data_IF_576435046278
#
_entry.id   IF_576435046278
#
_cell.length_a   1.000
_cell.length_b   1.000
_cell.length_c   1.000
_cell.angle_alpha   90.00
_cell.angle_beta   90.00
_cell.angle_gamma   90.00
#
_symmetry.space_group_name_H-M   'P 1'
#
loop_
_entity.id
_entity.type
_entity.pdbx_description
1 polymer ?
#
# COMPACT_ATOMS: atom_id res chain seq x y z
N UNK A 1 -28.20 -60.44 -33.96
CA UNK A 1 -27.03 -60.63 -33.16
C UNK A 1 -26.16 -60.10 -33.68
N UNK A 2 -25.85 -60.24 -35.36
CA UNK A 2 -24.57 -59.68 -35.85
C UNK A 2 -24.34 -58.06 -36.40
N UNK A 3 -25.34 -57.82 -35.81
CA UNK A 3 -26.12 -56.16 -36.48
C UNK A 3 -25.62 -55.25 -35.62
N UNK A 4 -25.69 -55.78 -34.16
CA UNK A 4 -25.68 -54.55 -32.65
C UNK A 4 -23.68 -54.78 -32.43
N UNK A 5 -23.83 -55.74 -33.26
CA UNK A 5 -21.99 -55.81 -32.87
C UNK A 5 -21.42 -54.56 -33.57
N UNK A 6 -21.62 -54.20 -34.57
CA UNK A 6 -21.25 -53.33 -35.74
C UNK A 6 -21.22 -51.95 -35.51
N UNK A 7 -22.67 -51.69 -34.42
CA UNK A 7 -22.54 -50.20 -33.89
C UNK A 7 -22.07 -49.93 -32.47
N UNK A 8 -21.67 -50.86 -31.88
CA UNK A 8 -20.61 -50.58 -30.92
C UNK A 8 -19.09 -50.08 -31.38
N UNK A 9 -18.59 -50.56 -32.09
CA UNK A 9 -17.32 -50.69 -32.34
C UNK A 9 -17.23 -49.19 -33.35
N UNK A 10 -18.23 -48.50 -33.77
CA UNK A 10 -17.64 -47.04 -34.41
C UNK A 10 -18.18 -45.86 -33.29
N UNK A 11 -18.75 -46.54 -31.88
CA UNK A 11 -18.40 -45.21 -31.03
C UNK A 11 -17.35 -45.38 -30.10
N UNK A 12 -15.87 -46.01 -31.03
CA UNK A 12 -14.40 -46.00 -30.08
C UNK A 12 -13.50 -44.98 -30.94
N UNK A 13 -14.43 -44.34 -32.20
CA UNK A 13 -13.51 -43.31 -32.59
C UNK A 13 -13.40 -42.01 -32.88
N UNK A 14 -14.64 -41.76 -31.84
CA UNK A 14 -14.70 -40.05 -31.05
C UNK A 14 -13.87 -39.43 -30.06
N UNK A 15 -12.73 -40.35 -29.55
CA UNK A 15 -11.35 -39.74 -28.88
C UNK A 15 -11.24 -38.90 -29.48
N UNK A 16 -11.87 -37.49 -29.23
CA UNK A 16 -11.28 -35.81 -29.85
C UNK A 16 -9.64 -35.99 -28.65
N UNK A 17 -8.81 -35.86 -29.76
CA UNK A 17 -7.74 -35.44 -28.77
C UNK A 17 -7.57 -33.72 -28.00
N UNK A 18 -8.31 -33.43 -27.34
CA UNK A 18 -8.16 -32.33 -26.89
C UNK A 18 -7.16 -32.25 -26.29
N UNK A 19 -6.23 -31.21 -27.27
CA UNK A 19 -4.83 -30.93 -26.16
C UNK A 19 -5.14 -30.16 -25.11
N UNK A 20 -5.21 -30.63 -24.39
CA UNK A 20 -5.11 -29.71 -22.75
C UNK A 20 -4.06 -29.02 -23.27
N UNK A 21 -4.32 -27.47 -23.00
CA UNK A 21 -3.30 -26.81 -22.99
C UNK A 21 -2.75 -26.87 -21.19
N UNK A 22 -1.55 -27.35 -21.46
CA UNK A 22 -0.78 -27.10 -20.12
C UNK A 22 -1.51 -26.05 -18.75
N UNK A 23 -1.89 -25.68 -18.65
CA UNK A 23 -2.66 -24.81 -17.96
C UNK A 23 -1.77 -24.59 -16.44
N UNK A 24 -0.33 -24.11 -16.57
CA UNK A 24 0.15 -24.31 -15.01
C UNK A 24 -0.89 -23.69 -14.06
N UNK A 25 -0.89 -24.38 -13.53
CA UNK A 25 -1.84 -24.35 -12.27
C UNK A 25 -0.75 -23.61 -11.04
N UNK A 26 -1.12 -22.14 -10.72
CA UNK A 26 -0.01 -21.60 -9.76
C UNK A 26 -0.90 -21.39 -8.36
N UNK A 27 -0.30 -21.80 -7.13
CA UNK A 27 -1.08 -21.73 -5.69
C UNK A 27 -0.70 -20.09 -5.54
N UNK A 28 -1.24 -19.99 -4.51
CA UNK A 28 -1.43 -18.91 -3.67
C UNK A 28 0.19 -18.49 -3.20
N UNK A 29 0.40 -16.92 -3.33
CA UNK A 29 0.88 -16.55 -2.80
C UNK A 29 1.13 -16.23 -0.82
N UNK A 30 1.85 -16.17 -0.36
CA UNK A 30 2.23 -16.27 1.00
C UNK A 30 3.22 -15.17 1.54
N UNK A 31 3.48 -14.94 2.82
CA UNK A 31 4.07 -13.83 3.67
C UNK A 31 3.38 -12.81 4.04
N UNK A 32 3.62 -11.82 4.78
CA UNK A 32 3.65 -10.61 5.57
C UNK A 32 3.49 -9.51 4.74
N UNK A 33 2.89 -8.67 4.91
CA UNK A 33 2.54 -7.31 3.69
C UNK A 33 3.91 -6.63 4.07
N UNK A 34 4.42 -6.06 3.14
CA UNK A 34 5.84 -5.28 2.04
C UNK A 34 7.07 -6.29 3.03
N UNK A 35 6.89 -7.78 2.45
CA UNK A 35 8.60 -8.36 3.17
C UNK A 35 9.00 -8.88 1.58
N UNK A 36 10.09 -8.57 1.43
CA UNK A 36 10.55 -9.02 0.15
C UNK A 36 11.35 -10.13 0.97
N UNK A 37 11.58 -11.06 -0.17
CA UNK A 37 12.11 -12.32 -0.44
C UNK A 37 13.32 -12.00 -1.34
N UNK A 38 14.66 -11.34 -0.77
CA UNK A 38 15.60 -11.04 -1.36
C UNK A 38 16.61 -12.38 -1.98
N UNK A 39 16.70 -12.80 -3.27
CA UNK A 39 17.55 -14.14 -3.50
C UNK A 39 18.56 -13.85 -4.10
N UNK A 40 19.53 -14.40 -3.54
CA UNK A 40 21.28 -13.43 -3.35
C UNK A 40 21.79 -14.26 -2.88
N UNK A 41 22.85 -14.70 -2.88
CA UNK A 41 24.21 -15.38 -2.77
C UNK A 41 24.60 -14.56 -1.44
N UNK A 42 24.77 -15.85 -0.61
CA UNK A 42 25.51 -15.11 0.62
C UNK A 42 26.93 -14.09 0.50
N UNK A 43 28.11 -14.35 -0.35
CA UNK A 43 28.82 -13.32 -0.47
C UNK A 43 28.48 -12.04 -0.82
N UNK A 44 27.32 -11.64 -2.09
CA UNK A 44 26.79 -10.70 -2.57
C UNK A 44 25.99 -9.74 -1.48
N UNK A 45 25.07 -10.41 -0.69
CA UNK A 45 24.48 -10.20 0.41
C UNK A 45 25.14 -9.73 1.41
N UNK A 46 26.22 -9.71 2.20
CA UNK A 46 27.46 -9.53 3.15
C UNK A 46 28.20 -7.99 2.03
N UNK A 47 28.53 -7.98 1.34
CA UNK A 47 29.28 -6.97 0.38
C UNK A 47 28.55 -5.86 -0.33
N UNK A 48 28.54 -4.87 -0.89
CA UNK A 48 28.00 -3.83 -1.75
C UNK A 48 26.52 -3.83 -2.36
N UNK A 49 26.38 -4.91 -2.68
CA UNK A 49 25.21 -5.76 -3.28
C UNK A 49 24.42 -5.48 -2.45
N UNK A 50 23.88 -6.42 -1.32
CA UNK A 50 23.69 -5.94 0.06
C UNK A 50 22.63 -5.02 0.19
N UNK A 51 24.16 -4.28 0.39
CA UNK A 51 24.38 -2.74 1.44
C UNK A 51 23.41 -1.98 0.52
N UNK A 52 23.24 -1.93 -1.12
CA UNK A 52 22.61 -1.31 -1.92
C UNK A 52 21.05 -1.88 -2.40
N UNK A 53 20.95 -3.10 -1.87
CA UNK A 53 19.05 -3.34 -1.69
C UNK A 53 18.73 -2.44 -0.02
N UNK A 54 19.74 -2.85 1.24
CA UNK A 54 19.61 -2.00 2.01
C UNK A 54 18.68 -0.87 2.62
N UNK A 55 19.66 -0.37 1.61
CA UNK A 55 19.68 1.52 1.44
C UNK A 55 18.68 2.09 0.42
N UNK A 56 18.22 1.00 -0.26
CA UNK A 56 17.06 1.01 -1.77
C UNK A 56 15.81 0.73 -0.88
N UNK A 57 15.36 -0.34 -0.33
CA UNK A 57 14.07 -0.96 -0.17
C UNK A 57 14.22 -1.15 0.93
N UNK A 58 15.20 -1.28 2.32
CA UNK A 58 14.95 -0.80 3.66
C UNK A 58 15.58 0.45 3.91
N UNK A 59 14.98 1.53 3.29
CA UNK A 59 14.73 3.02 3.53
C UNK A 59 13.72 3.60 4.33
N UNK A 60 14.12 4.44 5.12
CA UNK A 60 12.83 4.82 6.12
C UNK A 60 11.96 5.22 5.39
N UNK A 61 10.20 4.50 6.30
CA UNK A 61 9.29 4.45 5.71
C UNK A 61 8.73 6.56 5.90
N UNK A 62 7.97 6.82 4.60
CA UNK A 62 8.02 8.16 4.46
C UNK A 62 6.72 8.70 5.42
N UNK A 63 7.35 10.07 6.42
CA UNK A 63 6.40 10.45 7.01
C UNK A 63 6.11 9.48 8.42
N UNK A 64 6.87 9.23 8.92
CA UNK A 64 7.09 8.41 10.41
C UNK A 64 7.82 9.31 11.16
N UNK A 65 7.62 9.32 12.50
CA UNK A 65 8.31 10.00 13.42
C UNK A 65 9.37 9.01 13.69
N UNK A 66 9.66 7.76 13.27
CA UNK A 66 10.69 6.60 13.86
C UNK A 66 10.93 5.71 12.67
N UNK A 67 12.23 5.56 12.51
CA UNK A 67 12.83 5.25 11.49
C UNK A 67 12.51 3.64 11.23
N UNK A 68 11.19 2.98 10.38
CA UNK A 68 11.07 2.07 10.42
C UNK A 68 11.18 1.71 8.38
N UNK A 69 11.69 0.57 8.63
CA UNK A 69 12.33 0.27 6.99
C UNK A 69 10.90 -0.31 6.03
N UNK A 70 10.74 0.64 5.04
CA UNK A 70 9.77 0.88 4.25
C UNK A 70 9.07 -0.49 4.00
N UNK A 71 10.57 -1.76 3.73
CA UNK A 71 10.08 -2.95 3.65
C UNK A 71 11.30 -4.14 4.32
N UNK A 72 10.28 -4.98 4.76
CA UNK A 72 11.61 -5.79 5.52
C UNK A 72 12.13 -6.81 4.96
N UNK A 73 13.53 -6.98 4.61
CA UNK A 73 13.84 -7.77 3.80
C UNK A 73 14.17 -9.33 4.82
N UNK A 74 13.85 -10.47 3.64
CA UNK A 74 14.32 -11.85 4.25
C UNK A 74 15.24 -12.21 3.09
N UNK A 75 16.64 -12.43 3.36
CA UNK A 75 17.55 -12.79 2.23
C UNK A 75 17.33 -14.44 2.00
N UNK A 76 17.47 -15.36 0.51
CA UNK A 76 17.45 -16.48 0.70
C UNK A 76 18.24 -16.38 -0.43
N UNK A 77 19.09 -17.95 -0.08
CA UNK A 77 20.25 -18.33 -0.59
C UNK A 77 19.61 -19.09 -2.35
N UNK A 78 20.18 -18.45 -3.16
CA UNK A 78 20.34 -18.92 -4.56
C UNK A 78 19.74 -20.59 -4.68
N UNK A 79 20.62 -21.44 -4.21
CA UNK A 79 20.39 -22.67 -4.09
C UNK A 79 19.30 -23.70 -3.04
N UNK A 80 18.65 -22.49 -2.28
CA UNK A 80 17.66 -22.84 -1.48
C UNK A 80 16.34 -22.22 -1.74
N UNK A 81 16.41 -21.87 -3.10
CA UNK A 81 15.42 -21.03 -4.02
C UNK A 81 14.55 -21.97 -4.43
N UNK A 82 13.93 -22.74 -3.75
CA UNK A 82 12.78 -23.79 -4.56
C UNK A 82 11.69 -24.16 -4.01
N UNK A 83 10.61 -24.95 -4.01
CA UNK A 83 9.39 -25.10 -3.85
C UNK A 83 8.71 -23.95 -2.65
N UNK A 84 8.50 -23.86 -1.51
CA UNK A 84 7.89 -23.23 -0.76
C UNK A 84 8.80 -21.68 -0.70
N UNK A 85 10.03 -21.54 -0.87
CA UNK A 85 10.48 -20.20 -0.64
C UNK A 85 10.56 -19.88 -1.91
N UNK A 86 9.99 -20.16 -2.98
CA UNK A 86 9.50 -19.43 -4.03
C UNK A 86 7.90 -18.74 -4.44
N UNK A 87 7.21 -19.48 -3.13
CA UNK A 87 5.82 -18.59 -2.83
C UNK A 87 5.63 -17.10 -2.20
N UNK A 88 6.50 -16.57 -1.66
CA UNK A 88 6.72 -15.08 -1.44
C UNK A 88 5.74 -14.29 -2.62
N UNK A 89 4.95 -13.61 -2.05
CA UNK A 89 3.97 -12.48 -2.76
C UNK A 89 5.29 -11.55 -3.41
N UNK A 90 6.43 -10.95 -3.29
CA UNK A 90 7.23 -9.93 -3.81
C UNK A 90 8.82 -10.67 -3.35
N UNK A 91 9.13 -10.51 -4.72
CA UNK A 91 10.70 -11.03 -4.57
C UNK A 91 11.63 -10.29 -5.68
N UNK A 92 12.75 -9.91 -4.69
CA UNK A 92 13.82 -9.58 -5.99
C UNK A 92 15.29 -10.54 -6.26
N UNK A 93 14.99 -10.57 -7.05
CA UNK A 93 16.05 -11.67 -7.85
C UNK A 93 17.52 -11.07 -7.97
N UNK A 94 18.73 -11.19 -7.64
CA UNK A 94 20.24 -10.60 -8.06
C UNK A 94 20.54 -11.85 -9.05
N UNK A 95 20.97 -11.66 -9.96
CA UNK A 95 21.54 -12.68 -10.77
C UNK A 95 22.84 -11.76 -11.50
N UNK A 96 24.33 -13.01 -11.11
CA UNK A 96 25.46 -12.07 -12.04
C UNK A 96 25.03 -13.15 -13.42
N UNK A 97 25.25 -12.40 -14.53
CA UNK A 97 25.07 -12.95 -15.94
C UNK A 97 25.84 -12.01 -16.62
N UNK A 98 25.92 -12.69 -18.20
CA UNK A 98 26.26 -11.80 -19.09
C UNK A 98 25.61 -10.65 -19.86
N UNK A 99 24.09 -10.50 -18.94
CA UNK A 99 23.72 -8.89 -19.56
C UNK A 99 23.56 -8.43 -18.35
N UNK A 100 23.34 -7.06 -18.48
CA UNK A 100 22.24 -6.17 -17.65
C UNK A 100 21.27 -5.51 -17.69
N UNK A 101 20.86 -5.33 -16.19
CA UNK A 101 19.30 -4.73 -16.88
C UNK A 101 17.96 -5.70 -15.50
N UNK A 102 17.39 -4.88 -15.60
CA UNK A 102 15.86 -5.46 -14.86
C UNK A 102 14.67 -6.00 -15.47
N UNK A 103 14.24 -6.76 -15.25
CA UNK A 103 13.13 -7.52 -15.37
C UNK A 103 11.96 -7.73 -14.24
N UNK A 104 10.83 -6.84 -14.81
CA UNK A 104 9.41 -7.42 -13.96
C UNK A 104 8.91 -8.34 -14.41
N UNK A 105 8.44 -9.23 -13.71
CA UNK A 105 7.73 -10.51 -13.85
C UNK A 105 6.35 -10.78 -12.79
N UNK A 106 5.17 -11.23 -13.76
CA UNK A 106 4.43 -11.58 -12.90
C UNK A 106 4.12 -13.16 -12.69
N UNK A 107 3.46 -13.15 -11.78
CA UNK A 107 2.73 -14.92 -11.32
C UNK A 107 3.85 -16.02 -11.52
N UNK A 108 5.21 -15.98 -11.32
CA UNK A 108 6.19 -16.88 -12.11
C UNK A 108 6.14 -18.07 -11.24
N UNK A 109 5.83 -18.07 -9.73
CA UNK A 109 5.64 -19.33 -8.90
C UNK A 109 4.48 -19.28 -8.33
N UNK A 110 3.54 -18.08 -7.93
CA UNK A 110 2.27 -18.19 -7.41
C UNK A 110 1.69 -17.13 -7.56
N UNK A 111 0.66 -17.37 -7.10
CA UNK A 111 -0.22 -16.22 -7.41
C UNK A 111 -1.17 -15.66 -6.50
N UNK A 112 -1.18 -14.11 -6.26
CA UNK A 112 -0.74 -13.10 -7.27
C UNK A 112 0.67 -12.86 -7.02
N UNK A 113 1.71 -12.36 -7.51
CA UNK A 113 3.04 -12.76 -7.48
C UNK A 113 3.80 -11.45 -8.26
N UNK A 114 4.69 -10.68 -7.73
CA UNK A 114 5.43 -9.90 -9.06
C UNK A 114 7.49 -10.08 -8.15
N UNK A 115 8.15 -10.19 -9.11
CA UNK A 115 9.36 -10.95 -9.07
C UNK A 115 10.15 -10.17 -9.94
N UNK A 116 10.77 -8.76 -9.59
CA UNK A 116 11.87 -7.93 -9.88
C UNK A 116 13.12 -8.74 -10.10
N UNK A 117 13.68 -9.16 -11.13
CA UNK A 117 14.84 -9.34 -11.60
C UNK A 117 16.09 -8.33 -11.77
N UNK A 118 17.33 -8.47 -11.02
CA UNK A 118 17.97 -7.57 -11.34
C UNK A 118 19.37 -8.38 -12.16
N UNK A 119 19.68 -8.06 -13.30
CA UNK A 119 20.91 -8.71 -13.96
C UNK A 119 22.47 -7.67 -13.69
N UNK A 120 23.56 -8.29 -13.64
CA UNK A 120 24.51 -7.23 -14.08
C UNK A 120 25.88 -8.34 -14.13
N UNK A 121 26.56 -8.40 -14.88
CA UNK A 121 28.24 -8.68 -15.20
C UNK A 121 29.14 -8.39 -14.04
N UNK A 122 29.03 -7.44 -13.56
CA UNK A 122 29.90 -7.43 -12.22
C UNK A 122 28.84 -7.07 -10.82
N UNK A 123 29.24 -7.18 -10.22
CA UNK A 123 28.71 -6.73 -9.12
C UNK A 123 28.47 -4.82 -8.58
N UNK A 124 29.07 -4.31 -9.61
CA UNK A 124 28.97 -2.83 -9.43
C UNK A 124 27.38 -2.72 -10.63
N UNK A 125 27.61 -3.83 -11.28
CA UNK A 125 26.51 -3.34 -12.66
C UNK A 125 25.24 -3.63 -11.67
N UNK A 126 24.92 -4.53 -10.84
CA UNK A 126 24.05 -4.90 -9.83
C UNK A 126 23.37 -3.87 -9.14
N UNK A 127 24.86 -3.18 -8.05
CA UNK A 127 24.47 -1.82 -7.82
C UNK A 127 23.59 -0.49 -8.24
N UNK A 128 24.42 -0.42 -9.24
CA UNK A 128 23.99 0.48 -10.24
C UNK A 128 22.33 -0.15 -10.60
N UNK A 129 21.97 -1.40 -11.42
CA UNK A 129 21.00 -1.85 -11.39
C UNK A 129 19.72 -1.07 -10.62
N UNK A 130 19.89 -1.58 -9.19
CA UNK A 130 19.26 -1.26 -8.24
C UNK A 130 18.71 0.20 -7.97
N UNK A 131 19.94 0.64 -8.07
CA UNK A 131 20.21 2.35 -7.65
C UNK A 131 19.20 3.38 -8.57
N UNK A 132 19.93 2.94 -9.87
CA UNK A 132 18.92 4.05 -11.10
C UNK A 132 17.73 3.49 -11.62
N UNK A 133 17.35 2.21 -11.20
CA UNK A 133 15.85 1.60 -10.98
C UNK A 133 15.19 1.57 -9.80
N UNK A 134 15.97 2.10 -8.65
CA UNK A 134 14.99 2.63 -7.25
C UNK A 134 13.79 2.96 -7.29
N UNK A 135 13.08 3.80 -7.88
CA UNK A 135 11.44 4.26 -7.88
C UNK A 135 11.04 3.15 -8.96
N UNK A 136 11.33 2.25 -9.64
CA UNK A 136 10.23 1.19 -10.99
C UNK A 136 10.34 0.32 -9.72
N UNK A 137 11.32 -0.35 -8.81
CA UNK A 137 11.13 -1.76 -8.49
C UNK A 137 10.27 -1.41 -6.98
N UNK A 138 10.54 -0.46 -6.34
CA UNK A 138 9.89 0.55 -5.45
C UNK A 138 7.81 0.24 -5.05
N UNK A 139 7.52 1.16 -6.63
CA UNK A 139 6.53 1.15 -7.15
C UNK A 139 5.76 -0.08 -7.56
N UNK A 140 6.62 -1.17 -8.30
CA UNK A 140 5.93 -2.52 -8.31
C UNK A 140 6.26 -3.86 -7.27
N UNK A 141 6.74 -3.27 -6.37
CA UNK A 141 6.27 -4.60 -5.48
C UNK A 141 5.60 -3.61 -3.90
N UNK A 142 5.38 -2.13 -4.24
CA UNK A 142 4.32 -1.57 -3.37
C UNK A 142 2.66 -1.53 -3.71
N UNK A 143 2.85 -1.49 -5.66
CA UNK A 143 1.54 -1.73 -6.01
C UNK A 143 1.00 -3.41 -6.17
N UNK A 144 1.58 -4.16 -5.69
CA UNK A 144 1.48 -5.64 -5.39
C UNK A 144 1.01 -5.54 -3.83
N UNK A 145 1.04 -5.40 -3.38
CA UNK A 145 1.10 -5.42 -1.40
C UNK A 145 -0.09 -4.28 -1.77
N UNK A 146 -0.12 -3.21 -2.29
CA UNK A 146 -1.62 -2.61 -1.84
C UNK A 146 -2.70 -3.01 -2.46
N UNK A 147 -2.57 -3.87 -3.44
CA UNK A 147 -3.52 -5.09 -4.18
C UNK A 147 -4.00 -6.43 -3.18
N UNK A 148 -2.67 -6.40 -2.57
CA UNK A 148 -2.94 -7.71 -1.52
C UNK A 148 -3.81 -7.42 -0.45
N UNK A 149 -3.31 -6.02 0.14
CA UNK A 149 -4.13 -5.35 1.60
C UNK A 149 -5.43 -5.22 0.97
N UNK A 150 -6.01 -4.75 -0.04
CA UNK A 150 -7.16 -4.01 -0.56
C UNK A 150 -8.09 -5.61 -0.34
N UNK A 151 -7.15 -6.78 -1.59
CA UNK A 151 -7.96 -8.15 -1.16
C UNK A 151 -8.62 -8.39 0.63
N UNK A 152 -7.20 -8.22 1.49
CA UNK A 152 -7.71 -8.87 2.36
C UNK A 152 -9.09 -7.95 3.23
N UNK A 153 -8.99 -6.47 2.77
CA UNK A 153 -9.76 -5.82 3.40
C UNK A 153 -11.37 -6.05 2.63
N UNK A 154 -11.29 -6.20 1.28
CA UNK A 154 -12.80 -6.35 0.46
C UNK A 154 -13.14 -8.22 1.36
N UNK A 155 -12.34 -8.78 2.31
CA UNK A 155 -13.23 -9.83 2.63
C UNK A 155 -14.81 -9.86 3.55
N UNK A 156 -14.69 -8.05 4.40
CA UNK A 156 -15.26 -8.12 4.97
C UNK A 156 -15.03 -6.29 5.15
N UNK A 157 -16.78 -5.86 4.43
CA UNK A 157 -16.28 -4.02 4.10
C UNK A 157 -17.29 -3.35 5.47
N UNK A 158 -16.71 -2.41 6.17
CA UNK A 158 -17.70 -1.72 6.84
C UNK A 158 -18.95 -0.94 6.59
N UNK A 159 -20.65 -0.85 6.77
CA UNK A 159 -21.36 -0.21 5.78
C UNK A 159 -21.55 1.02 5.87
N UNK A 160 -21.00 1.92 5.09
CA UNK A 160 -21.00 3.44 5.47
C UNK A 160 -21.80 4.05 3.95
N UNK A 161 -23.13 3.70 4.02
CA UNK A 161 -23.85 4.28 2.73
C UNK A 161 -23.99 5.39 2.73
N UNK A 162 -24.49 6.18 4.39
CA UNK A 162 -24.60 7.40 5.09
C UNK A 162 -23.53 8.03 4.49
N UNK A 163 -22.08 7.72 4.67
CA UNK A 163 -21.49 8.69 4.36
C UNK A 163 -20.71 8.02 2.72
N UNK A 164 -21.11 7.54 1.98
CA UNK A 164 -21.20 7.22 0.63
C UNK A 164 -22.18 8.46 0.16
N UNK A 165 -22.89 8.38 0.57
CA UNK A 165 -24.26 9.44 0.24
C UNK A 165 -24.11 10.76 0.56
N UNK A 166 -23.55 11.26 1.66
CA UNK A 166 -23.11 12.42 2.14
C UNK A 166 -22.59 13.56 1.42
N UNK A 167 -20.94 12.32 1.02
CA UNK A 167 -19.49 13.02 0.08
C UNK A 167 -19.93 12.81 -0.96
N UNK A 168 -20.26 11.86 -1.82
CA UNK A 168 -20.39 11.43 -2.56
C UNK A 168 -19.03 10.46 -3.69
N UNK A 169 -18.43 9.72 -2.68
CA UNK A 169 -17.95 8.67 -3.14
C UNK A 169 -18.01 7.31 -2.67
N UNK A 170 -17.01 6.20 -2.81
CA UNK A 170 -17.19 4.89 -2.16
C UNK A 170 -15.85 4.76 -2.03
N UNK A 171 -15.87 4.03 -1.03
CA UNK A 171 -14.29 3.22 -0.15
C UNK A 171 -14.20 1.96 0.07
N UNK A 172 -13.48 1.41 0.13
CA UNK A 172 -13.63 -0.14 1.10
C UNK A 172 -12.23 0.18 2.03
N UNK A 173 -13.52 -0.08 3.19
CA UNK A 173 -13.54 0.11 4.43
C UNK A 173 -13.42 -1.18 5.24
N UNK A 174 -12.41 -1.67 5.76
CA UNK A 174 -13.03 -3.16 7.08
C UNK A 174 -13.90 -2.80 7.62
N UNK A 175 -14.95 -3.86 7.90
CA UNK A 175 -15.81 -4.10 8.58
C UNK A 175 -15.09 -4.22 10.36
N UNK A 176 -14.29 -4.28 10.84
CA UNK A 176 -13.28 -4.24 11.95
C UNK A 176 -13.23 -2.47 12.36
N UNK A 177 -13.45 -1.12 11.72
CA UNK A 177 -13.95 -0.16 11.71
C UNK A 177 -15.20 -0.06 12.29
N UNK A 178 -15.20 1.20 13.31
CA UNK A 178 -16.82 2.28 13.31
C UNK A 178 -16.82 3.29 12.85
N UNK A 179 -18.04 4.16 12.77
CA UNK A 179 -18.09 5.39 12.18
C UNK A 179 -18.32 5.65 13.44
N UNK A 180 -17.04 6.62 14.45
CA UNK A 180 -17.47 7.36 15.92
C UNK A 180 -18.15 8.63 15.76
N UNK A 181 -17.98 9.45 14.54
CA UNK A 181 -18.56 10.90 14.63
C UNK A 181 -19.30 10.84 13.18
N UNK A 182 -20.70 11.26 13.24
CA UNK A 182 -20.90 11.72 11.50
C UNK A 182 -21.76 12.91 11.62
N UNK A 183 -21.70 14.21 11.15
CA UNK A 183 -22.09 15.37 11.29
C UNK A 183 -21.86 15.96 9.99
N UNK A 184 -22.78 16.24 9.48
CA UNK A 184 -22.57 17.01 8.07
C UNK A 184 -22.26 16.70 6.95
N UNK A 185 -20.89 17.50 6.75
CA UNK A 185 -19.64 16.55 5.58
C UNK A 185 -18.50 16.10 6.62
N UNK A 186 -18.61 16.05 7.67
CA UNK A 186 -17.29 15.16 8.07
C UNK A 186 -17.64 14.07 8.97
N UNK A 187 -16.81 12.68 8.58
CA UNK A 187 -16.82 11.71 9.18
C UNK A 187 -15.71 11.14 10.17
N UNK A 188 -15.71 10.91 11.01
CA UNK A 188 -14.76 10.00 11.84
C UNK A 188 -14.58 8.47 11.91
N UNK A 189 -13.82 7.75 11.30
CA UNK A 189 -13.89 6.59 11.41
C UNK A 189 -13.04 5.90 11.92
N UNK A 190 -13.15 5.02 13.23
CA UNK A 190 -12.24 4.08 13.81
C UNK A 190 -11.97 2.90 14.10
N UNK A 191 -10.82 2.32 14.10
CA UNK A 191 -10.57 1.10 14.38
C UNK A 191 -9.45 1.10 16.51
N UNK A 192 -9.88 0.18 17.14
CA UNK A 192 -9.29 -0.24 17.97
C UNK A 192 -8.21 -0.93 17.81
N UNK A 193 -6.90 -0.81 17.94
CA UNK A 193 -6.07 -1.85 18.11
C UNK A 193 -6.06 -2.43 19.21
N UNK A 194 -5.85 -1.99 20.48
CA UNK A 194 -6.17 -2.19 22.31
C UNK A 194 -7.29 -1.11 22.80
N UNK A 195 -7.57 -1.50 24.18
CA UNK A 195 -8.17 -0.35 24.64
C UNK A 195 -7.60 1.28 24.54
N UNK A 196 -6.26 1.53 24.18
CA UNK A 196 -5.71 2.82 24.04
C UNK A 196 -4.81 3.17 23.00
N UNK A 197 -5.06 2.34 22.34
CA UNK A 197 -4.42 2.24 20.59
C UNK A 197 -5.26 2.16 19.68
N UNK A 198 -5.15 3.71 18.81
CA UNK A 198 -6.16 3.54 17.67
C UNK A 198 -5.37 4.05 16.12
N UNK A 199 -6.59 3.39 15.71
CA UNK A 199 -6.32 3.98 14.02
C UNK A 199 -7.33 4.69 14.01
N UNK A 200 -7.54 5.56 13.13
CA UNK A 200 -8.21 6.70 12.88
C UNK A 200 -8.45 6.82 11.36
N UNK A 201 -9.85 7.14 10.32
CA UNK A 201 -9.76 8.04 9.36
C UNK A 201 -10.77 8.90 9.50
N UNK A 202 -10.62 10.34 8.72
CA UNK A 202 -10.96 11.52 8.33
C UNK A 202 -11.68 11.23 7.39
N UNK A 203 -12.83 12.10 6.96
CA UNK A 203 -13.06 12.29 5.85
C UNK A 203 -14.38 13.63 5.72
N UNK A 204 -13.83 14.74 4.78
CA UNK A 204 -14.35 15.72 4.94
C UNK A 204 -14.60 16.43 3.50
N UNK A 205 -15.40 17.31 2.99
CA UNK A 205 -15.38 18.64 1.86
C UNK A 205 -14.33 19.46 2.31
N UNK A 206 -13.74 20.01 1.51
CA UNK A 206 -13.46 21.69 2.16
C UNK A 206 -13.32 22.41 0.25
N UNK A 207 -13.58 23.70 0.23
CA UNK A 207 -13.82 24.20 -1.01
C UNK A 207 -12.22 24.51 -1.99
N UNK A 208 -12.86 24.05 -3.02
CA UNK A 208 -11.53 23.75 -4.26
C UNK A 208 -10.43 25.27 -4.44
N UNK A 209 -11.01 26.66 -4.02
CA UNK A 209 -9.75 27.83 -4.21
C UNK A 209 -9.06 27.74 -2.70
N UNK A 210 -9.33 27.11 -1.22
CA UNK A 210 -9.14 27.00 -0.68
C UNK A 210 -7.08 26.95 -0.51
N UNK A 211 -7.18 26.10 -1.56
CA UNK A 211 -5.49 25.76 -1.31
C UNK A 211 -4.66 26.23 -2.56
N UNK A 212 -3.77 26.86 -2.09
CA UNK A 212 -2.92 27.64 -3.07
C UNK A 212 -1.82 26.41 -3.40
N UNK A 213 -1.57 26.59 -5.09
CA UNK A 213 -0.58 25.81 -5.47
C UNK A 213 1.02 26.23 -6.28
N UNK A 214 1.30 26.16 -4.70
CA UNK A 214 2.97 27.28 -4.95
C UNK A 214 3.38 26.90 -2.93
N UNK A 215 4.55 28.05 -3.09
CA UNK A 215 5.49 27.29 -1.79
C UNK A 215 4.76 27.57 -0.52
N UNK A 216 3.71 27.85 -0.41
CA UNK A 216 2.30 27.82 0.91
C UNK A 216 1.50 26.47 0.62
N UNK A 217 1.66 25.60 -0.14
CA UNK A 217 0.28 24.55 -0.67
C UNK A 217 0.52 23.74 0.91
N UNK A 218 1.80 23.61 1.26
CA UNK A 218 1.63 22.71 2.43
C UNK A 218 0.80 23.64 3.82
N UNK A 219 1.18 25.15 4.00
CA UNK A 219 0.74 25.72 5.02
C UNK A 219 -1.13 25.60 5.12
N UNK A 220 -1.28 26.05 3.55
CA UNK A 220 -2.85 25.45 3.52
C UNK A 220 -3.20 24.66 3.73
N UNK A 221 -2.96 23.27 3.70
CA UNK A 221 -3.10 22.13 3.97
C UNK A 221 -3.13 21.85 5.65
N UNK A 222 -1.87 21.67 6.06
CA UNK A 222 -2.14 22.29 7.84
C UNK A 222 -3.14 22.98 8.11
N UNK A 223 -2.92 24.23 8.12
CA UNK A 223 -4.85 25.24 8.23
C UNK A 223 -5.73 24.34 8.17
N UNK A 224 -6.37 23.79 7.17
CA UNK A 224 -7.49 23.57 6.70
C UNK A 224 -7.35 22.02 7.21
N UNK A 225 -6.52 20.82 7.75
CA UNK A 225 -6.56 20.31 8.99
C UNK A 225 -6.62 20.60 9.96
N UNK A 226 -5.85 20.87 10.12
CA UNK A 226 -5.81 21.50 12.28
C UNK A 226 -7.22 22.34 12.85
N UNK A 227 -7.93 23.23 11.53
CA UNK A 227 -9.86 23.56 11.60
C UNK A 227 -10.41 22.32 11.80
N UNK A 228 -10.54 21.66 10.55
CA UNK A 228 -11.13 20.76 10.80
C UNK A 228 -11.40 19.70 11.56
N UNK A 229 -10.31 19.16 12.32
CA UNK A 229 -9.95 17.96 13.30
C UNK A 229 -10.47 18.30 14.57
N UNK A 230 -10.28 19.79 14.66
CA UNK A 230 -10.31 20.73 15.78
C UNK A 230 -11.85 20.91 16.23
N UNK A 231 -12.61 21.10 15.11
CA UNK A 231 -13.82 21.14 15.29
C UNK A 231 -14.65 19.83 15.12
N UNK A 232 -14.10 18.92 14.30
CA UNK A 232 -14.47 17.61 14.03
C UNK A 232 -14.42 16.51 15.24
N UNK A 233 -13.20 16.37 15.46
CA UNK A 233 -13.12 15.56 16.60
C UNK A 233 -13.09 15.89 18.36
N UNK A 234 -14.20 15.44 19.08
CA UNK A 234 -14.54 15.57 20.19
C UNK A 234 -12.86 15.65 21.32
N UNK A 235 -12.42 16.74 21.81
CA UNK A 235 -11.44 17.05 22.88
C UNK A 235 -11.91 17.02 24.03
N UNK A 236 -11.51 17.53 25.00
CA UNK A 236 -12.17 17.89 26.50
C UNK A 236 -11.24 19.72 26.46
N UNK A 237 -12.13 20.72 27.00
CA UNK A 237 -11.71 22.51 26.79
C UNK A 237 -10.21 22.30 27.07
N UNK A 238 -9.43 22.82 25.96
CA UNK A 238 -7.84 23.09 25.47
C UNK A 238 -7.28 21.80 24.81
N UNK A 239 -8.40 20.84 24.69
CA UNK A 239 -7.42 19.58 24.18
C UNK A 239 -7.56 19.29 22.86
N UNK A 240 -7.32 19.70 21.64
CA UNK A 240 -6.99 20.12 20.32
C UNK A 240 -5.79 18.98 19.27
N UNK A 241 -6.71 18.39 18.70
CA UNK A 241 -5.42 17.57 17.63
C UNK A 241 -5.08 18.47 16.57
N UNK A 242 -3.46 18.84 16.80
CA UNK A 242 -3.37 19.33 15.52
C UNK A 242 -2.37 18.83 14.74
N UNK A 243 -1.38 19.49 13.94
CA UNK A 243 0.08 19.41 13.18
C UNK A 243 0.69 19.19 14.25
N UNK A 244 1.84 18.92 14.34
CA UNK A 244 3.10 19.11 15.03
C UNK A 244 3.78 20.30 14.21
N UNK A 245 4.34 21.01 15.56
CA UNK A 245 5.10 22.30 14.91
C UNK A 245 6.46 22.36 14.67
N UNK A 246 7.24 21.70 15.34
CA UNK A 246 8.73 21.21 15.28
C UNK A 246 9.33 21.08 13.79
N UNK A 247 8.44 19.85 13.15
CA UNK A 247 8.66 19.59 11.67
C UNK A 247 7.48 20.22 10.57
N UNK A 248 8.18 20.70 9.42
CA UNK A 248 6.79 21.06 8.62
C UNK A 248 7.18 19.40 8.11
N UNK A 249 5.44 19.16 7.80
CA UNK A 249 4.83 18.29 6.70
C UNK A 249 5.43 18.33 5.64
N UNK A 250 5.92 16.92 4.89
CA UNK A 250 6.26 16.31 3.63
C UNK A 250 5.00 16.20 2.78
N UNK A 251 5.32 17.23 2.06
CA UNK A 251 4.48 17.12 0.94
C UNK A 251 4.58 16.50 -0.76
N UNK A 252 3.96 15.66 -1.13
CA UNK A 252 3.71 15.28 -2.59
C UNK A 252 2.54 15.03 -3.85
N UNK A 253 2.56 15.44 -4.60
CA UNK A 253 1.81 14.79 -5.77
C UNK A 253 1.14 13.12 -6.09
N UNK A 254 -0.23 13.13 -5.64
CA UNK A 254 -0.35 12.07 -6.20
C UNK A 254 -1.91 11.90 -7.21
N UNK A 255 -2.11 10.84 -7.06
CA UNK A 255 -3.17 10.31 -8.17
C UNK A 255 -4.19 9.47 -7.27
N UNK A 256 -5.36 9.96 -6.86
CA UNK A 256 -6.29 9.51 -6.27
C UNK A 256 -7.79 9.41 -7.21
N UNK A 257 -8.06 7.91 -8.21
CA UNK A 257 -9.27 7.74 -8.54
C UNK A 257 -8.94 8.63 -10.11
N UNK A 258 -7.72 8.40 -10.87
CA UNK A 258 -7.45 9.60 -11.88
C UNK A 258 -7.62 11.29 -11.49
N UNK A 259 -7.86 11.59 -10.13
CA UNK A 259 -7.70 13.24 -9.90
C UNK A 259 -6.45 13.11 -9.28
N UNK A 260 -5.90 14.54 -9.57
CA UNK A 260 -4.90 14.64 -9.07
C UNK A 260 -5.28 14.69 -7.60
N UNK A 261 -4.34 14.75 -6.45
CA UNK A 261 -4.27 15.17 -4.73
C UNK A 261 -3.05 15.34 -4.45
N UNK A 262 -2.72 15.77 -3.63
CA UNK A 262 -2.02 16.53 -2.58
C UNK A 262 -1.63 15.10 -1.50
N UNK A 263 -0.58 14.46 -1.63
CA UNK A 263 -0.74 13.88 -0.27
C UNK A 263 0.14 14.57 0.75
N UNK A 264 0.12 14.55 1.51
CA UNK A 264 0.82 15.45 2.39
C UNK A 264 1.03 14.17 4.25
N UNK A 265 1.74 14.29 4.57
CA UNK A 265 2.55 13.36 5.84
C UNK A 265 3.21 13.85 6.64
N UNK A 266 3.21 13.87 8.22
CA UNK A 266 3.89 14.18 9.07
C UNK A 266 3.32 13.66 10.65
N UNK A 267 3.51 14.91 11.48
CA UNK A 267 3.27 13.83 13.05
C UNK A 267 2.00 14.95 13.34
N UNK A 268 0.93 14.21 14.12
CA UNK A 268 -0.29 15.28 14.83
C UNK A 268 0.04 14.93 16.40
N UNK A 269 0.01 15.83 16.67
CA UNK A 269 -0.04 15.82 18.40
C UNK A 269 -1.41 16.32 18.73
N UNK A 270 -1.60 16.09 20.54
CA UNK A 270 -2.82 17.06 21.11
C UNK A 270 -2.15 18.00 21.88
N UNK A 271 -2.35 19.28 21.71
CA UNK A 271 -1.75 20.16 22.75
C UNK A 271 -2.45 20.09 23.92
N UNK A 272 -1.73 20.02 25.12
CA UNK A 272 -1.59 19.75 26.29
C UNK A 272 -1.60 18.28 27.03
N UNK A 273 -1.76 17.09 26.02
CA UNK A 273 -1.37 15.96 26.42
C UNK A 273 -0.45 15.46 25.68
N UNK A 274 0.17 14.26 26.32
CA UNK A 274 1.44 13.61 25.59
C UNK A 274 1.10 12.70 24.38
N UNK A 275 -0.05 12.88 23.54
CA UNK A 275 -0.21 11.92 22.55
C UNK A 275 -0.06 12.44 21.45
N UNK A 276 0.91 11.75 20.39
CA UNK A 276 1.24 12.32 19.06
C UNK A 276 1.51 10.45 18.18
N UNK A 277 1.05 11.03 17.04
CA UNK A 277 1.68 9.39 16.26
C UNK A 277 1.80 10.22 14.36
N UNK A 278 1.73 9.42 13.64
CA UNK A 278 2.14 9.33 11.83
C UNK A 278 0.71 10.22 11.59
N UNK A 279 0.41 10.55 10.36
CA UNK A 279 -0.60 10.84 9.92
C UNK A 279 -0.29 10.93 7.76
N UNK A 280 -1.19 10.44 6.98
CA UNK A 280 -1.27 10.54 6.12
C UNK A 280 -2.59 11.13 5.79
N UNK A 281 -2.71 12.32 4.63
CA UNK A 281 -3.73 13.19 4.52
C UNK A 281 -3.94 13.12 2.67
N UNK A 282 -5.00 12.76 2.21
CA UNK A 282 -5.05 13.22 1.04
C UNK A 282 -6.08 14.04 0.63
N UNK A 283 -5.71 15.76 -0.26
CA UNK A 283 -6.38 16.33 -0.58
C UNK A 283 -7.09 15.88 -2.04
N UNK A 284 -7.86 15.21 -2.42
CA UNK A 284 -8.42 15.36 -4.05
C UNK A 284 -9.02 16.61 -4.36
N UNK A 285 -8.55 16.88 -5.40
CA UNK A 285 -9.73 17.21 -6.82
C UNK A 285 -10.29 17.44 -7.47
N UNK A 286 -11.52 17.48 -6.58
CA UNK A 286 -13.26 16.85 -7.13
C UNK A 286 -13.35 18.43 -7.83
N UNK A 287 -12.99 18.63 -9.20
CA UNK A 287 -13.45 19.78 -10.03
C UNK A 287 -15.13 19.95 -10.34
N UNK A 288 -16.09 18.28 -10.21
CA UNK A 288 -16.99 18.42 -10.89
C UNK A 288 -17.75 18.99 -9.25
N UNK A 289 -17.88 18.75 -8.29
CA UNK A 289 -18.19 18.88 -6.87
C UNK A 289 -18.00 20.55 -6.29
N UNK A 290 -16.47 21.25 -6.98
CA UNK A 290 -16.16 22.38 -6.49
C UNK A 290 -15.36 22.43 -5.41
N UNK A 291 -14.54 20.99 -5.04
CA UNK A 291 -14.21 20.67 -3.46
C UNK A 291 -12.64 19.92 -3.71
N UNK A 292 -12.22 19.85 -2.61
CA UNK A 292 -11.63 19.38 -2.04
C UNK A 292 -12.28 18.39 -1.31
N UNK A 293 -12.14 16.80 -1.92
CA UNK A 293 -12.50 15.74 -1.26
C UNK A 293 -11.44 15.25 -0.20
N UNK A 294 -11.11 15.19 1.16
CA UNK A 294 -10.23 15.34 1.80
C UNK A 294 -10.42 13.94 2.98
N UNK A 295 -9.27 13.01 2.25
CA UNK A 295 -9.28 11.67 3.21
C UNK A 295 -7.61 11.68 4.01
N UNK A 296 -7.82 11.56 5.32
CA UNK A 296 -7.12 11.63 6.07
C UNK A 296 -7.14 10.10 6.98
N UNK A 297 -5.62 9.07 7.02
CA UNK A 297 -5.18 8.17 8.34
C UNK A 297 -4.57 8.71 8.92
N UNK A 298 -4.60 8.59 10.77
CA UNK A 298 -3.64 8.68 11.84
C UNK A 298 -3.91 7.52 12.43
N UNK A 299 -2.36 7.51 13.49
CA UNK A 299 -2.33 6.09 13.71
C UNK A 299 -1.99 6.98 15.52
N UNK A 300 -2.68 6.43 16.62
CA UNK A 300 -2.12 6.49 18.26
C UNK A 300 -1.64 4.89 18.44
N UNK A 301 -0.35 4.97 18.74
CA UNK A 301 -0.09 3.32 19.15
C UNK A 301 1.88 3.54 19.52
N UNK A 302 1.99 4.59 20.79
CA UNK A 302 3.00 4.69 21.06
C UNK A 302 4.35 3.63 20.67
N UNK A 303 4.13 2.67 21.31
CA UNK A 303 4.58 1.66 21.96
C UNK A 303 4.95 0.56 20.87
N UNK A 304 4.34 0.10 19.23
CA UNK A 304 4.21 -0.20 18.24
C UNK A 304 5.00 0.46 17.42
N UNK A 305 5.39 -0.77 16.20
CA UNK A 305 5.80 0.04 15.10
C UNK A 305 4.68 0.57 14.10
N UNK A 306 4.80 1.91 13.24
CA UNK A 306 3.48 2.27 12.82
C UNK A 306 3.47 2.35 11.18
N UNK A 307 4.55 1.35 10.62
CA UNK A 307 4.89 1.28 8.65
C UNK A 307 3.15 0.42 8.34
N UNK A 308 3.03 -0.65 9.09
CA UNK A 308 2.08 -1.40 8.67
C UNK A 308 0.76 -0.60 8.97
N UNK A 309 0.32 -0.06 9.71
CA UNK A 309 -1.14 0.74 10.31
C UNK A 309 -1.02 2.00 8.72
N UNK A 310 0.09 2.80 9.02
CA UNK A 310 -0.06 3.74 7.92
C UNK A 310 -0.80 3.19 6.71
N UNK A 311 0.34 2.09 5.95
CA UNK A 311 0.51 2.24 4.90
C UNK A 311 -1.49 1.09 4.74
N UNK A 312 -1.60 0.66 5.87
CA UNK A 312 -3.28 0.20 5.75
C UNK A 312 -4.44 1.29 5.44
N UNK A 313 -3.90 2.24 6.79
CA UNK A 313 -4.64 3.68 6.29
C UNK A 313 -4.74 4.17 4.97
N UNK A 314 -3.10 4.06 4.11
CA UNK A 314 -2.93 4.78 3.15
C UNK A 314 -4.00 3.79 2.14
N UNK A 315 -3.71 2.54 2.04
CA UNK A 315 -4.60 1.34 1.39
C UNK A 315 -5.40 2.03 1.25
N UNK A 316 -6.12 2.26 2.27
CA UNK A 316 -8.17 2.13 2.19
C UNK A 316 -8.28 3.40 1.93
N UNK A 317 -7.66 4.51 1.66
CA UNK A 317 -7.68 5.96 1.17
C UNK A 317 -7.65 5.73 -0.37
N UNK A 318 -6.88 4.92 -1.04
CA UNK A 318 -6.22 4.82 -2.20
C UNK A 318 -7.37 3.95 -3.09
N UNK A 319 -8.33 3.31 -2.01
CA UNK A 319 -9.39 2.80 -2.78
C UNK A 319 -10.33 3.98 -3.17
N UNK A 320 -10.77 4.99 -2.63
CA UNK A 320 -11.59 6.02 -2.72
C UNK A 320 -11.52 6.00 -4.67
N UNK A 321 -13.01 5.64 -4.64
CA UNK A 321 -13.74 6.55 -6.09
C UNK A 321 -14.86 7.59 -6.11
N UNK A 322 -14.54 8.49 -6.60
CA UNK A 322 -15.23 9.41 -6.91
C UNK A 322 -16.43 9.57 -7.76
N UNK A 323 -17.69 9.72 -7.19
CA UNK A 323 -19.23 9.73 -8.21
C UNK A 323 -19.14 10.98 -8.75
#
# INVERSE_FOLDING_TARGET
MKRLLSFFCLLLILSCNDKKDNVRYLTESSGNINSISVVVDNILWEDKVGEAVRRTLAAPAKGLPQDEPMFSLKQIPTPVFSGFATKSRIILKLEKTDSTGIVVKENVYAKPQTVVVVKGKTDQDIVDQITENSAKIIDAFTKREVFEKLRRINKSLLKDEAMENALGFTIDIPSAYRIAKSEDDFYWVRKSLTNSMTMDLVFYSYPLDSIRKNDSTVIDIVNMRDKMLAEGIPGEEDIIMKTEDAYSPSIYEAIIDNKKAFETRGVWEVEGAYMAGPFVNYAIEDKVNNRYLVAEGYVYAPSLDKREYVFELEAIIKSIKIK
#
